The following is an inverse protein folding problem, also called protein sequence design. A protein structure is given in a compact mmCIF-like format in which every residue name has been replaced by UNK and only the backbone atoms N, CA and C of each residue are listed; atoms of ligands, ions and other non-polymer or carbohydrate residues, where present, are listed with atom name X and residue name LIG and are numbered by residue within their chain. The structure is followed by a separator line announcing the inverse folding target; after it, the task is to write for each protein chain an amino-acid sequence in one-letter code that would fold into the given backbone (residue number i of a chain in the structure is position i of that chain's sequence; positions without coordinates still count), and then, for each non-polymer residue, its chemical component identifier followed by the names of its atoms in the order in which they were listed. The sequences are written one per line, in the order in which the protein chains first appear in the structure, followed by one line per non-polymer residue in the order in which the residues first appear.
data_IF_291968398203
#
_entry.id   IF_291968398203
#
_cell.length_a   1.000
_cell.length_b   1.000
_cell.length_c   1.000
_cell.angle_alpha   90.00
_cell.angle_beta   90.00
_cell.angle_gamma   90.00
#
_symmetry.space_group_name_H-M   'P 1'
#
loop_
_entity.id
_entity.type
_entity.pdbx_description
1 polymer ?
#
# COMPACT_ATOMS: atom_id res chain seq x y z
N UNK A 1 28.61 8.80 -18.80
CA UNK A 1 28.02 7.27 -18.63
C UNK A 1 29.77 6.21 -18.51
N UNK A 2 30.63 6.23 -18.58
CA UNK A 2 31.85 5.68 -18.66
C UNK A 2 32.31 5.83 -17.64
N UNK A 3 32.39 7.22 -16.64
CA UNK A 3 32.99 7.09 -15.51
C UNK A 3 31.95 6.80 -14.29
N UNK A 4 30.78 6.61 -14.56
CA UNK A 4 29.69 5.76 -13.65
C UNK A 4 30.47 4.35 -13.67
N UNK A 5 30.23 3.71 -14.95
CA UNK A 5 30.52 2.42 -15.09
C UNK A 5 31.78 2.14 -14.55
N UNK A 6 32.85 2.79 -15.05
CA UNK A 6 33.92 2.52 -14.29
C UNK A 6 34.22 2.50 -12.61
N UNK A 7 33.55 3.76 -12.11
CA UNK A 7 33.23 3.73 -10.71
C UNK A 7 32.60 2.84 -10.25
N UNK A 8 31.67 1.75 -10.70
CA UNK A 8 30.84 0.78 -10.42
C UNK A 8 31.79 -0.75 -10.19
N UNK A 9 32.00 -0.61 -11.37
CA UNK A 9 33.18 -1.54 -11.58
C UNK A 9 34.00 -2.02 -10.51
N UNK A 10 34.94 -0.44 -10.46
CA UNK A 10 36.05 -0.79 -9.07
C UNK A 10 35.21 -0.65 -7.85
N UNK A 11 33.99 -0.39 -7.65
CA UNK A 11 33.37 -0.86 -6.20
C UNK A 11 33.18 -1.94 -6.14
N UNK A 12 32.46 -3.03 -7.25
CA UNK A 12 32.05 -4.25 -6.98
C UNK A 12 33.60 -5.16 -6.63
N UNK A 13 34.52 -4.93 -7.56
CA UNK A 13 35.76 -5.47 -7.86
C UNK A 13 36.24 -5.57 -5.74
N UNK A 14 36.53 -3.90 -5.45
CA UNK A 14 36.97 -4.24 -4.18
C UNK A 14 35.81 -4.91 -3.02
N UNK A 15 34.29 -4.86 -3.16
CA UNK A 15 33.61 -5.55 -2.25
C UNK A 15 33.77 -7.05 -2.30
N UNK A 16 33.85 -7.66 -4.22
CA UNK A 16 33.87 -8.96 -4.21
C UNK A 16 35.42 -9.45 -3.10
N UNK A 17 36.60 -8.56 -3.23
CA UNK A 17 37.94 -8.88 -2.59
C UNK A 17 37.54 -9.12 -1.14
N UNK A 18 36.96 -7.94 -0.61
CA UNK A 18 36.68 -8.01 0.92
C UNK A 18 35.72 -9.48 1.02
N UNK A 19 34.62 -9.57 0.04
CA UNK A 19 33.81 -10.79 0.52
C UNK A 19 34.34 -11.89 0.39
N UNK A 20 35.21 -12.00 -0.51
CA UNK A 20 35.95 -13.41 -0.86
C UNK A 20 37.09 -13.72 -0.11
N UNK A 21 37.03 -12.75 0.69
CA UNK A 21 38.86 -12.49 1.60
C UNK A 21 38.64 -13.66 2.87
N UNK A 22 39.62 -14.41 3.50
CA UNK A 22 39.64 -14.60 4.86
C UNK A 22 39.30 -13.99 5.72
N UNK A 23 40.05 -12.28 6.08
CA UNK A 23 39.16 -11.29 6.81
C UNK A 23 38.00 -11.09 6.98
N UNK A 24 37.03 -11.36 6.16
CA UNK A 24 35.65 -11.58 6.67
C UNK A 24 34.78 -11.83 7.75
N UNK A 25 36.02 -13.13 8.09
CA UNK A 25 35.64 -14.17 9.62
C UNK A 25 35.94 -13.19 10.49
N UNK A 26 37.03 -12.41 10.46
CA UNK A 26 37.43 -11.83 11.44
C UNK A 26 36.82 -10.35 11.40
N UNK A 27 35.49 -10.02 10.87
CA UNK A 27 34.81 -8.39 11.09
C UNK A 27 33.78 -8.64 12.05
N UNK A 28 33.41 -7.45 12.54
CA UNK A 28 32.05 -7.92 13.35
C UNK A 28 30.68 -8.16 12.49
N UNK A 29 29.78 -9.15 13.43
CA UNK A 29 28.86 -9.53 12.29
C UNK A 29 27.82 -8.32 12.00
N UNK A 30 27.75 -7.52 12.43
CA UNK A 30 27.73 -5.63 11.44
C UNK A 30 28.05 -5.58 10.46
N UNK A 31 29.10 -5.62 10.01
CA UNK A 31 30.17 -5.60 9.17
C UNK A 31 30.23 -6.71 8.25
N UNK A 32 30.34 -8.00 8.83
CA UNK A 32 29.88 -8.97 7.53
C UNK A 32 28.53 -8.97 7.28
N UNK A 33 27.59 -8.23 7.68
CA UNK A 33 25.99 -8.26 7.42
C UNK A 33 26.36 -7.38 6.26
N UNK A 34 27.03 -6.22 6.29
CA UNK A 34 26.94 -4.75 5.37
C UNK A 34 27.59 -5.22 3.89
N UNK A 35 28.65 -6.03 4.21
CA UNK A 35 29.94 -6.61 3.34
C UNK A 35 28.70 -7.63 2.31
N UNK A 36 27.95 -8.41 3.05
CA UNK A 36 27.01 -9.48 2.16
C UNK A 36 26.19 -8.64 1.34
N UNK A 37 25.50 -7.72 1.98
CA UNK A 37 24.38 -6.67 1.61
C UNK A 37 24.62 -6.09 0.36
N UNK A 38 25.99 -5.61 0.64
CA UNK A 38 26.41 -4.81 -0.50
C UNK A 38 26.72 -5.68 -1.57
N UNK A 39 27.72 -6.96 -1.25
CA UNK A 39 27.93 -8.20 -2.68
C UNK A 39 26.85 -8.63 -3.19
N UNK A 40 25.80 -9.06 -2.41
CA UNK A 40 24.18 -9.93 -2.75
C UNK A 40 23.97 -8.39 -4.06
N UNK A 41 24.21 -7.66 -3.06
CA UNK A 41 23.22 -6.46 -4.27
C UNK A 41 23.83 -6.46 -5.60
N UNK A 42 25.35 -6.44 -5.29
CA UNK A 42 25.62 -6.62 -7.24
C UNK A 42 25.67 -7.55 -7.79
N UNK A 43 25.49 -8.73 -7.28
CA UNK A 43 25.95 -10.40 -7.87
C UNK A 43 24.33 -10.56 -8.29
N UNK A 44 23.40 -9.95 -7.73
CA UNK A 44 22.17 -10.20 -7.72
C UNK A 44 21.16 -9.31 -8.70
N UNK A 45 22.08 -8.17 -9.01
CA UNK A 45 21.93 -7.32 -10.53
C UNK A 45 23.07 -7.53 -11.42
N UNK A 46 23.40 -8.56 -11.75
CA UNK A 46 24.66 -9.11 -12.88
C UNK A 46 25.79 -8.28 -13.28
N UNK A 47 25.88 -7.92 -12.18
CA UNK A 47 27.30 -7.54 -12.00
C UNK A 47 28.52 -8.11 -11.87
N UNK A 48 28.59 -10.05 -11.80
CA UNK A 48 29.33 -10.78 -11.47
C UNK A 48 29.30 -11.47 -12.91
N UNK A 49 28.31 -11.15 -14.28
CA UNK A 49 28.43 -11.71 -15.47
C UNK A 49 29.29 -11.23 -16.24
N UNK A 50 30.18 -12.06 -17.07
CA UNK A 50 30.87 -11.51 -18.33
C UNK A 50 30.67 -12.02 -19.55
N UNK A 51 31.14 -11.52 -20.36
CA UNK A 51 31.26 -11.77 -21.64
C UNK A 51 29.83 -12.25 -22.34
N UNK A 52 29.48 -12.99 -23.33
CA UNK A 52 28.50 -12.98 -23.97
C UNK A 52 27.06 -12.85 -22.66
N UNK A 53 26.94 -13.53 -21.62
CA UNK A 53 26.53 -13.60 -20.65
C UNK A 53 25.96 -11.93 -19.93
N UNK A 54 26.66 -11.47 -19.79
CA UNK A 54 26.46 -9.76 -19.61
C UNK A 54 26.15 -9.11 -20.63
N UNK A 55 26.40 -9.42 -21.90
CA UNK A 55 25.81 -8.60 -23.06
C UNK A 55 24.30 -8.77 -22.99
N UNK A 56 24.19 -10.28 -23.03
CA UNK A 56 22.47 -10.45 -23.11
C UNK A 56 21.85 -10.23 -21.82
N UNK A 57 21.77 -10.02 -20.67
CA UNK A 57 21.57 -9.58 -19.18
C UNK A 57 20.97 -7.79 -19.87
N UNK A 58 22.14 -7.13 -20.48
CA UNK A 58 21.71 -5.90 -20.56
C UNK A 58 20.81 -5.46 -21.76
N UNK A 59 20.68 -6.24 -22.72
CA UNK A 59 19.77 -6.43 -24.13
C UNK A 59 18.09 -7.03 -22.94
N UNK A 60 18.44 -7.69 -22.27
CA UNK A 60 17.13 -8.20 -21.46
C UNK A 60 16.47 -7.24 -20.56
N UNK A 61 16.84 -6.38 -19.86
CA UNK A 61 17.10 -5.34 -19.07
C UNK A 61 16.36 -3.91 -19.78
N UNK A 62 17.05 -4.09 -21.26
CA UNK A 62 16.54 -2.83 -21.96
C UNK A 62 15.33 -3.13 -22.76
N UNK A 63 15.30 -4.45 -22.97
CA UNK A 63 13.70 -4.82 -23.55
C UNK A 63 12.51 -4.82 -22.49
N UNK A 64 13.28 -5.81 -20.98
CA UNK A 64 11.81 -5.09 -19.95
C UNK A 64 11.52 -3.70 -19.73
N UNK A 65 12.23 -2.47 -19.85
CA UNK A 65 12.02 -1.51 -19.25
C UNK A 65 11.08 -1.12 -20.66
N UNK A 66 11.38 -1.13 -21.77
CA UNK A 66 10.46 -0.56 -23.02
C UNK A 66 9.37 -1.73 -22.83
N UNK A 67 9.36 -2.86 -22.33
CA UNK A 67 7.91 -3.74 -22.49
C UNK A 67 6.83 -2.94 -21.04
N UNK A 68 7.75 -2.52 -20.40
CA UNK A 68 6.88 -2.56 -19.23
C UNK A 68 6.52 -0.72 -19.63
N UNK A 69 6.96 -0.26 -20.01
CA UNK A 69 6.49 1.11 -20.74
C UNK A 69 5.53 1.35 -21.01
N UNK A 70 5.00 0.16 -22.16
CA UNK A 70 4.21 -0.14 -23.17
C UNK A 70 3.26 -0.86 -22.67
N UNK A 71 3.33 -1.50 -21.56
CA UNK A 71 2.40 -2.21 -20.45
C UNK A 71 1.46 -1.11 -19.93
N UNK A 72 2.48 -0.53 -19.27
CA UNK A 72 1.55 0.78 -18.33
C UNK A 72 1.10 1.90 -19.18
N UNK A 73 1.58 2.43 -20.56
CA UNK A 73 0.68 3.35 -21.61
C UNK A 73 -0.56 2.71 -22.02
N UNK A 74 -0.45 1.27 -22.30
CA UNK A 74 -1.58 0.38 -22.50
C UNK A 74 -2.94 0.65 -22.31
N UNK A 75 -2.85 -0.16 -20.33
CA UNK A 75 -3.71 0.47 -19.18
C UNK A 75 -3.76 1.58 -19.03
N UNK A 76 -3.16 2.69 -19.28
CA UNK A 76 -3.72 3.79 -18.80
C UNK A 76 -4.42 4.97 -20.21
N UNK A 77 -3.89 4.33 -21.14
CA UNK A 77 -5.50 4.92 -22.67
C UNK A 77 -6.46 3.88 -22.66
N UNK A 78 -6.53 2.70 -21.54
CA UNK A 78 -7.68 2.39 -21.41
C UNK A 78 -8.49 3.01 -20.16
N UNK A 79 -8.05 3.49 -19.02
CA UNK A 79 -8.44 4.43 -17.96
C UNK A 79 -8.97 5.33 -18.47
N UNK A 80 -8.56 6.27 -19.66
CA UNK A 80 -8.86 7.75 -20.10
C UNK A 80 -9.66 7.24 -21.26
N UNK A 81 -9.87 6.30 -22.18
CA UNK A 81 -10.25 6.34 -23.51
C UNK A 81 -11.86 5.70 -22.84
N UNK A 82 -11.52 4.42 -22.18
CA UNK A 82 -13.15 3.55 -21.74
C UNK A 82 -14.02 4.28 -20.48
N UNK A 83 -15.16 5.25 -20.81
CA UNK A 83 -15.79 6.10 -20.29
C UNK A 83 -17.19 5.80 -19.97
N UNK A 84 -18.14 5.83 -19.17
CA UNK A 84 -19.27 5.14 -19.58
C UNK A 84 -20.16 6.64 -19.26
N UNK A 85 -21.03 6.73 -19.81
CA UNK A 85 -21.73 8.06 -19.48
C UNK A 85 -23.38 7.76 -19.19
N UNK A 86 -23.75 8.35 -18.51
CA UNK A 86 -25.26 8.08 -17.70
C UNK A 86 -25.81 9.60 -17.99
N UNK A 87 -27.43 9.44 -18.26
CA UNK A 87 -27.97 10.13 -18.31
C UNK A 87 -28.81 10.58 -16.86
N UNK A 88 -29.19 11.49 -16.75
CA UNK A 88 -30.02 11.94 -15.17
C UNK A 88 -30.88 10.96 -14.87
N UNK A 89 -31.54 9.98 -15.73
CA UNK A 89 -32.70 9.20 -14.61
C UNK A 89 -32.08 8.02 -14.76
N UNK A 90 -30.75 8.19 -14.87
CA UNK A 90 -29.65 6.65 -14.78
C UNK A 90 -29.20 6.60 -13.18
N UNK A 91 -29.16 7.89 -12.56
CA UNK A 91 -28.76 8.17 -11.04
C UNK A 91 -29.33 7.76 -9.99
N UNK A 92 -29.95 6.68 -10.24
CA UNK A 92 -30.63 5.80 -8.74
C UNK A 92 -29.47 5.48 -7.99
N UNK A 93 -29.68 5.56 -6.98
CA UNK A 93 -28.66 4.95 -5.61
C UNK A 93 -27.94 5.38 -5.81
N UNK A 94 -27.11 6.53 -6.16
CA UNK A 94 -26.05 7.19 -6.31
C UNK A 94 -25.84 8.32 -5.29
N UNK A 95 -24.72 9.01 -4.58
CA UNK A 95 -24.55 9.75 -3.47
C UNK A 95 -25.01 11.21 -4.34
N UNK A 96 -25.30 12.10 -3.35
CA UNK A 96 -25.24 13.62 -4.67
C UNK A 96 -24.15 14.37 -4.73
N UNK A 97 -22.90 13.70 -3.99
CA UNK A 97 -21.69 14.57 -4.01
C UNK A 97 -20.78 13.41 -4.76
N UNK A 98 -20.99 12.00 -5.30
CA UNK A 98 -20.58 11.50 -6.33
C UNK A 98 -21.02 11.75 -7.64
N UNK A 99 -22.44 12.09 -8.12
CA UNK A 99 -23.33 12.35 -8.91
C UNK A 99 -22.80 13.96 -9.35
N UNK A 100 -22.12 14.97 -8.68
CA UNK A 100 -21.52 16.36 -9.15
C UNK A 100 -20.42 15.75 -9.44
N UNK A 101 -19.30 14.75 -8.81
CA UNK A 101 -18.67 14.83 -9.70
C UNK A 101 -17.92 14.15 -11.13
N UNK A 102 -19.09 13.32 -11.13
CA UNK A 102 -19.47 12.35 -12.30
C UNK A 102 -19.94 13.33 -13.73
N UNK A 103 -21.07 14.45 -12.80
CA UNK A 103 -21.56 15.86 -13.66
C UNK A 103 -20.18 16.51 -14.34
N UNK A 104 -19.41 17.06 -13.11
CA UNK A 104 -18.00 17.72 -13.56
C UNK A 104 -17.23 16.39 -14.79
N UNK A 105 -16.71 15.64 -14.46
CA UNK A 105 -16.15 15.12 -15.18
C UNK A 105 -16.81 14.78 -16.45
N UNK A 106 -17.87 14.58 -16.59
CA UNK A 106 -18.39 14.81 -18.27
C UNK A 106 -18.18 16.01 -18.82
N UNK A 107 -18.82 17.05 -17.81
CA UNK A 107 -18.49 18.74 -18.24
C UNK A 107 -16.91 18.88 -19.17
N UNK A 108 -15.71 18.08 -18.26
CA UNK A 108 -14.48 18.80 -18.78
C UNK A 108 -14.11 17.48 -20.24
N UNK A 109 -15.42 16.48 -20.17
CA UNK A 109 -15.14 15.86 -21.69
C UNK A 109 -16.10 16.79 -22.89
N UNK A 110 -16.70 17.98 -22.43
CA UNK A 110 -17.17 18.18 -23.41
C UNK A 110 -19.07 17.87 -23.71
N UNK A 111 -18.95 16.93 -22.65
CA UNK A 111 -20.59 16.27 -22.56
C UNK A 111 -21.29 17.46 -21.16
N UNK A 112 -22.01 18.18 -21.76
CA UNK A 112 -22.31 19.18 -20.77
C UNK A 112 -24.19 18.28 -20.24
N UNK A 113 -24.59 17.85 -19.35
CA UNK A 113 -25.60 17.42 -19.28
C UNK A 113 -25.64 15.74 -18.92
N UNK A 114 -24.61 15.31 -18.84
CA UNK A 114 -24.33 14.23 -19.06
C UNK A 114 -23.79 13.50 -17.57
N UNK A 115 -23.39 12.20 -17.23
CA UNK A 115 -22.36 11.90 -16.29
C UNK A 115 -21.52 11.05 -16.31
N UNK A 116 -20.26 10.99 -16.04
CA UNK A 116 -19.10 10.23 -16.94
C UNK A 116 -18.39 9.71 -15.31
N UNK A 117 -18.70 8.33 -15.59
CA UNK A 117 -18.12 7.22 -14.82
C UNK A 117 -16.65 7.16 -15.93
N UNK A 118 -15.67 7.53 -15.10
CA UNK A 118 -14.39 7.33 -15.70
C UNK A 118 -13.87 5.74 -14.96
N UNK A 119 -13.11 4.81 -16.10
CA UNK A 119 -12.41 3.72 -16.23
C UNK A 119 -11.61 4.37 -14.88
N UNK A 120 -11.28 4.73 -13.68
CA UNK A 120 -10.77 4.36 -12.25
C UNK A 120 -11.40 4.33 -11.08
N UNK A 121 -10.22 3.65 -10.20
CA UNK A 121 -11.12 2.87 -9.32
C UNK A 121 -11.87 3.96 -8.49
N UNK A 122 -11.27 5.12 -8.40
CA UNK A 122 -12.36 5.70 -7.57
C UNK A 122 -13.65 6.65 -8.07
N UNK A 123 -13.97 6.34 -9.29
CA UNK A 123 -15.09 5.71 -9.85
C UNK A 123 -15.71 4.73 -9.82
N UNK A 124 -14.88 3.65 -10.17
CA UNK A 124 -16.25 3.11 -10.40
C UNK A 124 -16.14 2.04 -8.96
N UNK A 125 -15.37 1.89 -8.16
CA UNK A 125 -16.01 1.30 -6.54
C UNK A 125 -17.59 2.15 -6.17
N UNK A 126 -17.18 3.30 -6.13
CA UNK A 126 -18.80 3.88 -5.68
C UNK A 126 -19.88 3.85 -6.32
N UNK A 127 -19.51 3.65 -7.72
CA UNK A 127 -20.54 3.14 -8.52
C UNK A 127 -21.30 1.67 -8.37
N UNK A 128 -20.08 0.76 -8.68
CA UNK A 128 -20.51 -0.44 -8.19
C UNK A 128 -21.33 -0.96 -6.94
N UNK A 129 -20.99 0.48 -5.84
CA UNK A 129 -21.07 0.04 -4.80
C UNK A 129 -22.89 0.77 -4.41
N UNK A 130 -22.99 1.83 -5.03
CA UNK A 130 -24.45 2.60 -4.60
C UNK A 130 -25.34 2.71 -6.11
N UNK A 131 -24.86 2.09 -7.61
CA UNK A 131 -25.96 2.70 -8.09
C UNK A 131 -27.11 1.27 -8.17
N UNK A 132 -28.16 1.50 -8.28
CA UNK A 132 -29.41 0.99 -8.58
C UNK A 132 -29.54 -0.06 -9.44
N UNK A 133 -28.85 0.82 -10.57
CA UNK A 133 -28.73 -0.10 -12.36
C UNK A 133 -27.82 -0.90 -12.40
N UNK A 134 -28.14 -2.46 -12.49
CA UNK A 134 -27.59 -3.62 -12.14
C UNK A 134 -26.55 -3.75 -13.78
N UNK A 135 -27.39 -3.28 -14.84
CA UNK A 135 -26.60 -3.58 -16.61
C UNK A 135 -25.69 -2.68 -16.41
N UNK A 136 -25.64 -1.41 -15.83
CA UNK A 136 -24.71 -0.39 -15.69
C UNK A 136 -23.60 -0.83 -14.83
N UNK A 137 -23.95 -1.42 -13.81
CA UNK A 137 -22.82 -2.05 -12.82
C UNK A 137 -22.07 -3.21 -13.94
N UNK A 138 -22.81 -3.79 -14.32
CA UNK A 138 -22.18 -5.03 -15.15
C UNK A 138 -21.35 -4.04 -16.24
N UNK A 139 -21.58 -3.54 -16.97
CA UNK A 139 -20.63 -2.73 -17.77
C UNK A 139 -19.65 -2.16 -17.46
N UNK A 140 -19.97 -1.02 -16.45
CA UNK A 140 -18.36 -0.42 -15.53
C UNK A 140 -17.66 -1.37 -14.90
N UNK A 141 -18.05 -2.48 -14.21
CA UNK A 141 -17.27 -3.42 -13.71
C UNK A 141 -16.22 -4.16 -14.73
N UNK A 142 -17.15 -4.67 -16.23
CA UNK A 142 -16.80 -5.64 -17.28
C UNK A 142 -15.28 -3.90 -17.84
N UNK A 143 -16.23 -2.93 -18.32
CA UNK A 143 -15.08 -1.93 -18.57
C UNK A 143 -13.75 -1.67 -17.58
N UNK A 144 -13.75 -2.18 -16.28
CA UNK A 144 -12.99 -2.06 -15.50
C UNK A 144 -12.05 -3.01 -15.43
N UNK A 145 -12.40 -3.59 -15.37
CA UNK A 145 -11.38 -5.71 -14.80
C UNK A 145 -11.04 -6.00 -16.59
N UNK A 146 -11.38 -5.34 -17.88
CA UNK A 146 -10.76 -5.79 -19.34
C UNK A 146 -9.55 -4.90 -19.49
N UNK A 147 -9.03 -3.49 -18.79
CA UNK A 147 -8.28 -2.94 -18.98
C UNK A 147 -6.63 -3.92 -19.59
N UNK A 148 -6.33 -3.38 -20.85
CA UNK A 148 -5.40 -4.23 -21.47
C UNK A 148 -5.46 -5.15 -22.24
N UNK A 149 -6.72 -5.73 -21.90
CA UNK A 149 -7.43 -6.90 -22.43
C UNK A 149 -8.75 -7.14 -23.20
N UNK A 150 -8.50 -5.83 -24.15
CA UNK A 150 -10.10 -5.39 -24.97
C UNK A 150 -9.59 -5.72 -26.65
N UNK A 151 -8.72 -6.51 -27.29
CA UNK A 151 -8.38 -7.09 -28.51
C UNK A 151 -8.13 -5.98 -29.87
N UNK A 152 -7.67 -4.63 -28.71
CA UNK A 152 -7.39 -3.26 -29.67
C UNK A 152 -6.02 -3.28 -29.67
N UNK A 153 -5.55 -1.87 -30.44
CA UNK A 153 -3.86 -1.57 -29.93
C UNK A 153 -3.19 -1.24 -28.43
N UNK A 154 -4.48 -1.40 -27.66
CA UNK A 154 -4.14 -1.15 -26.27
C UNK A 154 -3.56 -2.75 -25.77
N UNK A 155 -4.24 -3.64 -26.34
CA UNK A 155 -4.18 -4.86 -25.68
C UNK A 155 -2.44 -4.98 -25.37
N UNK A 156 -2.70 -6.03 -24.26
CA UNK A 156 -1.24 -6.90 -23.49
C UNK A 156 -0.88 -7.92 -23.44
N UNK A 157 -2.06 -9.01 -23.72
CA UNK A 157 -1.83 -10.10 -23.89
C UNK A 157 -0.88 -10.94 -24.65
N UNK A 158 -0.20 -10.11 -25.54
CA UNK A 158 0.91 -10.13 -26.43
C UNK A 158 2.37 -9.40 -25.41
N UNK A 159 2.00 -9.28 -24.88
CA UNK A 159 3.19 -8.23 -24.00
C UNK A 159 3.45 -9.17 -22.54
N UNK A 160 2.62 -10.10 -21.89
CA UNK A 160 2.34 -10.38 -20.99
C UNK A 160 3.62 -11.71 -20.73
N UNK A 161 3.58 -12.73 -21.82
CA UNK A 161 4.24 -13.76 -22.43
C UNK A 161 5.68 -13.06 -22.38
N UNK A 162 5.95 -12.50 -22.94
CA UNK A 162 7.54 -12.09 -23.56
C UNK A 162 8.39 -11.41 -22.83
N UNK A 163 7.18 -10.87 -21.31
CA UNK A 163 8.02 -9.93 -20.04
C UNK A 163 8.86 -11.49 -19.39
N UNK A 164 7.89 -12.49 -19.12
CA UNK A 164 7.26 -13.31 -18.56
C UNK A 164 8.90 -14.42 -18.77
N UNK A 165 8.99 -14.76 -20.05
CA UNK A 165 10.32 -15.22 -20.81
C UNK A 165 11.43 -14.19 -20.50
N UNK A 166 11.62 -13.41 -20.96
CA UNK A 166 12.74 -12.34 -20.40
C UNK A 166 13.18 -12.71 -19.17
N UNK A 167 12.45 -12.04 -17.90
CA UNK A 167 12.17 -12.53 -16.08
C UNK A 167 13.11 -13.53 -16.50
N UNK A 168 12.38 -14.83 -17.01
CA UNK A 168 12.74 -16.15 -16.49
C UNK A 168 14.46 -16.68 -16.76
N UNK A 169 14.38 -16.42 -18.45
CA UNK A 169 15.57 -15.89 -18.66
C UNK A 169 16.39 -15.04 -18.38
N UNK A 170 16.77 -13.73 -17.72
CA UNK A 170 17.57 -13.05 -17.06
C UNK A 170 17.88 -13.73 -15.81
N UNK A 171 17.10 -14.45 -14.81
CA UNK A 171 17.34 -15.15 -13.66
C UNK A 171 18.28 -16.02 -14.00
N UNK A 172 18.07 -17.28 -15.20
CA UNK A 172 18.78 -18.25 -15.45
C UNK A 172 20.05 -18.00 -15.29
N UNK A 173 20.78 -16.98 -16.23
CA UNK A 173 22.04 -15.72 -16.50
C UNK A 173 22.24 -15.60 -15.39
N UNK A 174 22.04 -15.95 -14.21
CA UNK A 174 22.01 -15.43 -12.31
C UNK A 174 22.42 -16.64 -12.18
N UNK A 175 21.82 -18.05 -12.63
CA UNK A 175 22.10 -19.05 -11.85
C UNK A 175 20.92 -19.96 -10.86
N UNK A 176 19.83 -18.85 -11.05
CA UNK A 176 18.73 -19.16 -10.43
C UNK A 176 17.46 -19.89 -11.49
N UNK A 177 16.81 -21.15 -10.61
CA UNK A 177 15.77 -21.85 -11.73
C UNK A 177 14.06 -21.38 -12.34
N UNK A 178 14.05 -20.41 -11.58
CA UNK A 178 13.03 -19.26 -11.64
C UNK A 178 12.94 -17.73 -11.55
N UNK A 179 12.18 -17.13 -11.81
CA UNK A 179 12.09 -15.64 -11.30
C UNK A 179 11.56 -15.81 -9.92
N UNK A 180 10.69 -16.31 -9.37
CA UNK A 180 10.41 -16.99 -7.94
C UNK A 180 11.29 -16.86 -6.80
N UNK A 181 12.10 -17.91 -7.31
CA UNK A 181 13.62 -18.35 -6.93
C UNK A 181 14.81 -17.25 -6.06
N UNK A 182 14.83 -16.35 -7.45
CA UNK A 182 15.59 -15.18 -6.93
C UNK A 182 15.07 -14.21 -6.78
N UNK A 183 13.26 -14.32 -6.50
CA UNK A 183 13.10 -12.85 -5.95
C UNK A 183 12.91 -13.11 -4.22
N UNK A 184 12.92 -14.33 -4.02
CA UNK A 184 12.76 -14.75 -2.51
C UNK A 184 13.71 -15.26 -1.39
N UNK A 185 15.16 -15.70 -2.41
CA UNK A 185 16.38 -15.98 -1.80
C UNK A 185 16.88 -14.76 -0.30
N UNK A 186 16.28 -13.44 -0.36
CA UNK A 186 16.78 -12.60 0.24
C UNK A 186 15.49 -12.08 1.22
N UNK A 187 14.69 -13.03 1.35
CA UNK A 187 12.99 -12.51 2.08
C UNK A 187 13.26 -14.24 3.14
N UNK A 188 12.41 -13.49 3.98
CA UNK A 188 12.03 -14.82 5.00
C UNK A 188 11.38 -16.06 4.61
N UNK A 189 10.34 -16.00 3.74
CA UNK A 189 9.93 -16.94 2.95
C UNK A 189 11.39 -17.59 2.39
N UNK A 190 11.61 -17.49 1.50
CA UNK A 190 13.43 -18.32 1.32
C UNK A 190 13.14 -19.06 0.09
N UNK A 191 11.95 -19.80 -0.12
CA UNK A 191 11.65 -20.46 -1.21
C UNK A 191 9.98 -20.44 -1.53
N UNK A 192 9.80 -20.71 -2.72
CA UNK A 192 8.49 -20.58 -3.71
C UNK A 192 7.39 -21.54 -3.15
N UNK A 193 7.65 -22.99 -2.67
CA UNK A 193 7.07 -23.65 -1.92
C UNK A 193 6.63 -23.45 -0.62
N UNK A 194 7.35 -22.48 0.14
CA UNK A 194 6.69 -22.05 1.48
C UNK A 194 5.80 -20.88 1.25
N UNK A 195 5.83 -20.16 0.02
CA UNK A 195 5.24 -19.39 -0.34
C UNK A 195 3.45 -19.82 -0.58
N UNK A 196 3.53 -20.70 -1.74
CA UNK A 196 2.60 -21.34 -1.93
C UNK A 196 1.59 -22.56 -1.03
N UNK A 197 2.59 -22.91 0.42
CA UNK A 197 1.98 -23.58 1.45
C UNK A 197 1.29 -22.53 2.26
N UNK A 198 1.81 -21.18 2.35
CA UNK A 198 1.01 -20.18 3.08
C UNK A 198 -0.21 -19.53 2.48
N UNK A 199 0.41 -19.40 1.25
CA UNK A 199 -0.94 -18.47 0.71
C UNK A 199 -2.04 -20.02 0.34
N UNK A 200 -2.00 -21.07 -0.09
CA UNK A 200 -2.98 -21.83 -0.30
C UNK A 200 -3.69 -21.95 0.98
N UNK A 201 -3.09 -22.06 2.04
CA UNK A 201 -3.60 -22.66 3.79
C UNK A 201 -4.81 -21.10 3.52
N UNK A 202 -4.44 -20.11 3.30
CA UNK A 202 -4.95 -18.15 3.71
C UNK A 202 -6.12 -18.52 2.31
N UNK A 203 -6.23 -18.97 1.25
CA UNK A 203 -6.75 -18.96 0.70
C UNK A 203 -7.86 -20.20 0.76
N UNK A 204 -7.90 -21.38 1.24
CA UNK A 204 -8.81 -22.11 1.75
C UNK A 204 -9.76 -21.37 2.39
N UNK A 205 -9.06 -20.53 3.44
CA UNK A 205 -10.30 -19.95 4.50
C UNK A 205 -10.22 -19.04 4.11
N UNK A 206 -10.25 -17.72 3.49
CA UNK A 206 -10.82 -16.61 2.98
C UNK A 206 -11.84 -17.35 1.66
N UNK A 207 -11.53 -18.46 0.67
CA UNK A 207 -12.75 -18.75 -0.18
C UNK A 207 -13.70 -18.93 0.33
N UNK A 208 -13.80 -19.94 1.92
CA UNK A 208 -14.71 -20.67 2.73
C UNK A 208 -15.73 -18.89 3.15
N UNK A 209 -15.06 -18.01 3.65
CA UNK A 209 -15.66 -17.06 4.36
C UNK A 209 -16.21 -16.47 3.01
N UNK A 210 -16.13 -15.88 1.84
CA UNK A 210 -16.57 -15.59 0.83
C UNK A 210 -17.88 -16.15 0.16
N UNK A 211 -17.71 -18.02 0.66
CA UNK A 211 -19.30 -18.01 0.70
C UNK A 211 -20.59 -17.86 1.51
N UNK A 212 -19.79 -17.90 3.19
CA UNK A 212 -20.65 -16.99 3.63
C UNK A 212 -21.29 -15.52 3.58
N UNK A 213 -20.16 -14.23 3.44
CA UNK A 213 -20.26 -13.12 3.05
C UNK A 213 -21.21 -13.34 1.40
N UNK A 214 -21.33 -13.94 0.48
CA UNK A 214 -22.11 -14.15 -0.73
C UNK A 214 -23.65 -14.72 -0.37
N UNK A 215 -23.67 -15.31 0.47
CA UNK A 215 -24.86 -16.16 0.65
C UNK A 215 -25.62 -15.34 1.71
N UNK A 216 -24.99 -14.25 2.71
CA UNK A 216 -25.50 -12.85 3.33
C UNK A 216 -25.98 -12.08 1.90
N UNK A 217 -25.43 -11.69 1.21
CA UNK A 217 -25.78 -10.78 -0.18
C UNK A 217 -27.22 -11.40 -0.60
N UNK A 218 -27.06 -12.78 -0.76
CA UNK A 218 -27.93 -13.34 -1.65
C UNK A 218 -29.65 -13.56 -1.10
N UNK A 219 -29.65 -14.08 -0.08
CA UNK A 219 -30.41 -13.65 1.21
C UNK A 219 -31.32 -12.51 1.07
N UNK A 220 -30.19 -10.98 1.09
CA UNK A 220 -31.04 -9.89 0.67
C UNK A 220 -31.78 -9.82 -0.71
N UNK A 221 -30.85 -10.48 -1.73
CA UNK A 221 -31.38 -10.19 -3.33
C UNK A 221 -32.63 -11.14 -2.99
N UNK A 222 -33.25 -12.04 -2.20
CA UNK A 222 -34.26 -12.89 -2.58
C UNK A 222 -34.93 -12.04 -2.04
N UNK A 223 -34.86 -11.86 -0.53
CA UNK A 223 -36.09 -10.74 0.35
C UNK A 223 -36.50 -9.38 -0.49
N UNK A 224 -35.88 -8.95 -1.65
CA UNK A 224 -35.93 -7.67 -2.08
C UNK A 224 -37.07 -8.22 -3.67
N UNK A 225 -36.95 -9.72 -3.86
CA UNK A 225 -37.38 -10.06 -5.11
C UNK A 225 -36.71 -9.70 -6.34
N UNK A 226 -35.13 -9.58 -6.60
CA UNK A 226 -34.63 -9.31 -7.33
C UNK A 226 -34.63 -10.49 -8.45
N UNK A 227 -34.47 -11.75 -7.84
CA UNK A 227 -34.52 -13.00 -8.87
C UNK A 227 -33.43 -12.87 -9.85
N UNK A 228 -32.30 -12.79 -8.72
CA UNK A 228 -31.15 -12.96 -9.66
C UNK A 228 -30.11 -14.12 -8.63
N UNK A 229 -29.13 -14.48 -9.23
CA UNK A 229 -27.40 -14.68 -8.94
C UNK A 229 -26.60 -13.66 -8.24
N UNK A 230 -26.03 -13.66 -7.28
CA UNK A 230 -24.99 -12.63 -6.96
C UNK A 230 -23.78 -12.98 -7.89
N UNK A 231 -23.45 -12.11 -8.98
CA UNK A 231 -22.52 -12.02 -9.86
C UNK A 231 -21.23 -10.95 -9.28
N UNK A 232 -19.95 -11.01 -10.24
CA UNK A 232 -19.07 -10.31 -9.35
C UNK A 232 -19.49 -8.59 -9.40
N UNK A 233 -20.50 -8.29 -10.43
CA UNK A 233 -20.72 -6.71 -10.67
C UNK A 233 -21.64 -6.41 -9.51
N UNK A 234 -22.38 -7.30 -8.90
CA UNK A 234 -23.84 -7.29 -7.49
C UNK A 234 -23.04 -7.22 -6.33
N UNK A 235 -21.64 -7.72 -6.21
CA UNK A 235 -20.82 -8.04 -4.94
C UNK A 235 -20.91 -6.85 -3.95
N UNK A 236 -20.34 -5.46 -4.36
CA UNK A 236 -20.36 -4.46 -4.08
C UNK A 236 -21.20 -3.57 -3.36
N UNK A 237 -22.37 -4.16 -3.79
CA UNK A 237 -23.71 -3.00 -4.18
C UNK A 237 -24.71 -4.09 -2.76
N UNK A 238 -24.55 -5.13 -2.79
CA UNK A 238 -25.26 -6.20 -2.04
C UNK A 238 -24.58 -5.95 -0.18
N UNK A 239 -23.15 -6.49 -1.15
CA UNK A 239 -21.84 -6.26 0.13
C UNK A 239 -22.49 -4.93 1.08
N UNK A 240 -22.41 -3.84 0.62
CA UNK A 240 -23.16 -2.36 1.49
C UNK A 240 -24.50 -2.36 2.01
N UNK A 241 -25.35 -3.29 1.47
CA UNK A 241 -26.88 -3.95 1.89
C UNK A 241 -26.39 -4.49 2.88
N UNK A 242 -25.72 -5.58 3.17
CA UNK A 242 -25.49 -6.13 4.23
C UNK A 242 -24.63 -5.70 5.20
N UNK A 243 -24.01 -4.49 5.16
CA UNK A 243 -23.04 -3.79 6.05
C UNK A 243 -23.84 -2.65 6.59
N UNK A 244 -24.75 -2.24 5.84
CA UNK A 244 -26.32 -1.48 6.70
C UNK A 244 -27.20 -2.16 7.38
N UNK A 245 -27.70 -3.73 7.10
CA UNK A 245 -28.27 -4.24 7.40
C UNK A 245 -28.02 -5.18 9.21
N UNK A 246 -26.75 -5.70 9.03
CA UNK A 246 -26.18 -6.25 10.09
C UNK A 246 -25.33 -5.48 11.26
N UNK A 247 -24.72 -4.60 10.76
CA UNK A 247 -23.78 -3.55 11.78
C UNK A 247 -23.97 -2.01 12.17
N UNK A 248 -24.99 -1.16 11.36
CA UNK A 248 -25.68 -0.01 11.58
C UNK A 248 -24.80 0.73 12.20
N UNK A 249 -23.95 0.92 11.45
CA UNK A 249 -22.45 1.46 11.78
C UNK A 249 -22.82 2.61 11.12
N UNK A 250 -23.13 4.02 11.31
CA UNK A 250 -23.13 5.30 10.95
C UNK A 250 -21.36 5.72 11.01
N UNK A 251 -21.14 6.16 9.80
CA UNK A 251 -19.64 6.42 9.54
C UNK A 251 -19.40 8.08 10.05
N UNK A 252 -20.51 8.40 9.61
CA UNK A 252 -20.44 10.30 10.31
C UNK A 252 -20.96 10.38 11.64
N UNK A 253 -21.26 9.60 12.50
CA UNK A 253 -21.52 9.47 14.13
C UNK A 253 -19.72 8.81 14.83
N UNK A 254 -19.64 7.89 13.95
CA UNK A 254 -17.90 7.59 14.37
C UNK A 254 -16.58 8.73 13.93
N UNK A 255 -17.11 9.23 13.27
CA UNK A 255 -16.08 10.45 12.56
C UNK A 255 -15.62 11.53 13.96
N UNK A 256 -17.41 11.85 14.36
CA UNK A 256 -17.39 13.15 15.60
C UNK A 256 -16.23 12.69 16.87
N UNK A 257 -15.92 11.79 16.96
CA UNK A 257 -14.74 10.71 17.96
C UNK A 257 -13.28 11.07 17.11
N UNK A 258 -13.22 11.17 15.94
CA UNK A 258 -12.13 10.81 15.33
C UNK A 258 -11.02 12.45 15.06
N UNK A 259 -11.15 13.18 16.29
CA UNK A 259 -9.90 14.45 15.84
C UNK A 259 -8.88 13.84 15.54
N UNK A 260 -8.37 14.84 14.67
CA UNK A 260 -6.73 14.83 14.17
C UNK A 260 -5.53 15.05 14.94
N UNK A 261 -5.91 15.96 15.83
CA UNK A 261 -4.86 16.07 17.30
C UNK A 261 -5.34 15.54 18.14
N UNK A 262 -6.59 14.68 18.53
CA UNK A 262 -6.40 13.77 19.48
C UNK A 262 -5.94 12.46 19.31
N UNK A 263 -5.66 12.04 17.77
CA UNK A 263 -5.11 10.94 17.43
C UNK A 263 -3.59 10.97 17.04
N UNK A 264 -3.22 12.36 17.15
CA UNK A 264 -1.83 12.58 17.37
C UNK A 264 -1.16 12.66 18.33
N UNK A 265 -1.71 12.84 19.32
CA UNK A 265 -1.27 12.41 21.10
C UNK A 265 -1.50 11.22 21.46
N UNK A 266 -2.73 10.48 21.08
CA UNK A 266 -2.72 9.38 21.40
C UNK A 266 -1.82 8.46 20.59
N UNK A 267 -1.37 8.32 19.17
CA UNK A 267 0.10 8.05 18.48
C UNK A 267 1.35 8.47 19.83
N UNK A 268 1.46 10.00 19.85
CA UNK A 268 2.42 9.96 21.24
C UNK A 268 2.74 9.71 22.59
N UNK A 269 1.21 8.98 22.52
CA UNK A 269 0.87 8.17 23.73
C UNK A 269 1.54 7.11 23.83
N UNK A 270 0.80 6.39 23.24
CA UNK A 270 1.48 5.10 22.57
C UNK A 270 2.97 4.84 22.43
N UNK A 271 3.65 5.86 21.97
CA UNK A 271 5.01 5.71 21.13
C UNK A 271 5.33 5.86 22.66
N UNK A 272 5.12 6.71 23.44
CA UNK A 272 5.75 7.27 25.23
C UNK A 272 5.71 5.68 26.20
N UNK A 273 4.64 4.81 26.16
CA UNK A 273 4.61 3.87 26.81
C UNK A 273 5.48 2.48 26.06
N UNK A 274 5.45 2.33 24.78
CA UNK A 274 6.12 1.11 24.09
C UNK A 274 7.88 1.14 24.16
N UNK A 275 8.50 2.44 23.32
CA UNK A 275 9.74 2.90 23.18
C UNK A 275 10.01 4.07 24.35
N UNK A 276 9.72 4.42 24.91
CA UNK A 276 9.91 5.32 25.77
C UNK A 276 10.28 6.99 25.15
N UNK A 277 9.53 7.23 23.51
CA UNK A 277 9.73 8.54 23.28
C UNK A 277 8.78 9.85 23.68
N UNK A 278 9.34 10.75 23.89
CA UNK A 278 8.66 11.66 23.63
C UNK A 278 8.89 12.58 22.64
N UNK A 279 7.60 13.34 22.52
CA UNK A 279 7.55 14.60 20.98
C UNK A 279 7.18 16.00 21.80
N UNK A 280 8.21 16.55 21.29
CA UNK A 280 8.39 18.01 21.37
C UNK A 280 8.25 18.90 20.18
N UNK A 281 7.21 19.45 19.93
CA UNK A 281 6.96 20.19 18.72
C UNK A 281 7.62 21.37 18.69
N UNK A 282 8.34 21.74 17.48
CA UNK A 282 9.42 22.35 16.83
C UNK A 282 8.67 23.93 16.17
N UNK A 283 8.39 24.82 16.60
CA UNK A 283 7.43 25.75 16.61
C UNK A 283 8.39 27.13 16.07
N UNK A 284 9.28 27.30 16.58
CA UNK A 284 10.66 28.40 16.37
C UNK A 284 11.05 28.75 15.06
N UNK A 285 10.68 28.37 13.93
CA UNK A 285 11.22 27.87 12.76
C UNK A 285 12.65 27.48 12.52
N UNK A 286 13.33 26.98 13.66
CA UNK A 286 14.95 26.59 13.53
C UNK A 286 15.12 25.30 12.20
N UNK A 287 14.02 24.69 12.06
CA UNK A 287 13.92 23.37 11.55
C UNK A 287 12.72 24.01 10.00
N UNK A 288 13.35 23.80 8.87
CA UNK A 288 12.57 23.90 7.89
C UNK A 288 11.69 23.12 7.38
N UNK A 289 10.87 23.56 6.81
CA UNK A 289 9.59 22.47 6.47
C UNK A 289 9.25 22.61 5.20
N UNK A 290 8.50 21.76 4.29
CA UNK A 290 8.40 22.16 2.92
C UNK A 290 6.80 23.08 2.71
N UNK A 291 6.08 22.59 3.73
CA UNK A 291 4.50 23.60 3.42
C UNK A 291 4.23 24.06 4.87
N UNK A 292 3.17 24.75 4.79
CA UNK A 292 3.26 25.74 6.03
C UNK A 292 2.33 24.79 6.82
N UNK A 293 1.57 23.72 6.27
CA UNK A 293 0.92 22.53 6.93
C UNK A 293 1.56 21.43 7.55
N UNK A 294 2.89 21.24 7.70
CA UNK A 294 3.74 20.78 8.06
C UNK A 294 4.14 20.82 9.45
N UNK A 295 3.77 20.11 9.98
CA UNK A 295 4.57 19.58 11.58
C UNK A 295 5.86 19.17 11.77
N UNK A 296 6.52 19.73 12.27
CA UNK A 296 7.71 19.08 13.45
C UNK A 296 8.31 18.85 14.43
N UNK A 297 8.22 17.68 14.79
CA UNK A 297 8.72 17.48 16.53
C UNK A 297 10.13 16.72 16.76
N UNK A 298 10.96 16.92 17.68
CA UNK A 298 11.96 16.24 18.09
C UNK A 298 11.39 15.15 18.49
N UNK A 299 12.38 14.24 18.89
CA UNK A 299 11.53 12.48 19.33
C UNK A 299 13.29 13.00 20.16
N UNK A 300 13.13 12.68 21.52
CA UNK A 300 13.62 12.22 22.43
C UNK A 300 13.14 10.72 23.56
N UNK A 301 14.43 10.44 24.05
CA UNK A 301 13.49 9.03 25.07
C UNK A 301 13.66 9.88 26.30
N UNK A 302 12.18 9.78 27.00
CA UNK A 302 11.43 10.36 28.00
C UNK A 302 12.39 9.83 29.77
N UNK A 303 13.14 8.90 29.97
CA UNK A 303 13.62 8.48 30.44
C UNK A 303 15.58 9.26 30.80
N UNK A 304 16.11 9.41 29.90
CA UNK A 304 17.24 9.75 29.47
C UNK A 304 17.34 11.09 29.00
N UNK A 305 16.58 12.27 28.49
CA UNK A 305 16.50 13.02 27.34
C UNK A 305 17.29 13.33 26.33
N UNK A 306 18.00 12.17 25.97
CA UNK A 306 18.65 11.99 24.84
C UNK A 306 17.50 12.28 23.38
N UNK A 307 18.42 12.73 22.74
CA UNK A 307 17.82 13.02 21.02
C UNK A 307 18.15 11.47 20.46
N UNK A 308 16.56 11.16 20.06
CA UNK A 308 16.62 9.97 19.00
C UNK A 308 16.45 10.71 17.86
N UNK A 309 15.59 11.39 17.08
CA UNK A 309 15.64 11.86 15.99
C UNK A 309 14.31 13.09 15.79
N UNK A 310 14.10 13.50 14.19
CA UNK A 310 12.69 14.49 13.93
C UNK A 310 12.27 14.05 12.90
N UNK A 311 11.12 13.26 13.20
CA UNK A 311 9.51 13.33 12.44
C UNK A 311 8.93 14.48 12.20
N UNK A 312 8.55 14.53 10.91
CA UNK A 312 7.95 15.16 10.48
C UNK A 312 6.29 14.49 10.18
N UNK A 313 5.24 15.38 10.48
CA UNK A 313 4.11 15.12 10.00
C UNK A 313 3.64 15.62 9.18
N UNK A 314 2.97 15.61 7.85
CA UNK A 314 2.08 15.95 6.33
C UNK A 314 1.43 15.23 6.22
N UNK A 315 0.04 15.77 7.27
CA UNK A 315 -1.14 14.87 7.06
C UNK A 315 -2.44 15.26 5.94
N UNK A 316 -1.99 16.73 5.22
CA UNK A 316 -2.90 16.74 4.33
C UNK A 316 -2.96 16.78 2.99
N UNK A 317 -4.00 16.86 2.10
CA UNK A 317 -3.68 16.76 0.71
C UNK A 317 -3.63 18.06 0.28
N UNK A 318 -3.22 18.39 -0.72
CA UNK A 318 -2.71 19.35 -1.84
C UNK A 318 -2.09 19.65 -3.24
N UNK A 319 -2.52 20.13 -4.16
CA UNK A 319 -1.74 20.28 -5.44
C UNK A 319 -0.20 20.00 -5.46
N UNK A 320 0.40 19.11 -6.41
CA UNK A 320 1.98 18.60 -6.12
C UNK A 320 1.84 17.63 -5.47
N UNK A 321 1.02 17.11 -4.16
CA UNK A 321 1.34 16.00 -3.22
C UNK A 321 0.28 14.72 -3.77
N UNK A 322 1.13 12.93 -4.28
CA UNK A 322 1.18 12.08 -4.66
C UNK A 322 -0.44 11.66 -3.52
N UNK A 323 -1.22 11.33 -4.09
CA UNK A 323 -2.30 10.18 -3.12
C UNK A 323 -1.62 9.32 -2.13
N UNK A 324 -2.31 8.87 -1.26
CA UNK A 324 -2.28 7.64 -0.49
C UNK A 324 -1.38 8.10 0.71
N UNK A 325 -1.46 7.41 1.48
CA UNK A 325 0.12 7.64 2.80
C UNK A 325 1.23 6.87 2.36
N UNK A 326 1.71 7.41 3.29
CA UNK A 326 3.72 6.55 3.06
C UNK A 326 4.59 7.46 4.31
N UNK A 327 5.61 6.67 4.52
CA UNK A 327 6.82 7.09 5.51
C UNK A 327 7.83 6.81 4.52
N UNK A 328 8.40 8.12 5.03
CA UNK A 328 9.88 8.65 4.42
C UNK A 328 10.79 8.68 5.05
N UNK A 329 12.18 7.62 5.33
CA UNK A 329 13.61 8.23 5.85
C UNK A 329 14.68 9.29 5.12
N UNK A 330 14.52 10.30 5.59
CA UNK A 330 15.50 11.46 4.82
C UNK A 330 17.10 11.32 5.46
N UNK A 331 17.14 10.63 6.18
CA UNK A 331 18.03 10.29 6.69
C UNK A 331 18.02 9.00 8.01
N UNK A 332 18.95 8.05 7.62
CA UNK A 332 19.04 6.81 8.50
C UNK A 332 19.99 7.08 9.94
N UNK A 333 19.56 6.20 10.76
CA UNK A 333 20.54 6.27 12.22
C UNK A 333 21.90 5.49 11.56
N UNK A 334 22.66 6.11 11.86
CA UNK A 334 24.42 5.48 12.24
C UNK A 334 25.14 6.14 13.02
N UNK A 335 26.30 5.42 13.15
CA UNK A 335 27.33 6.10 14.08
C UNK A 335 28.74 5.44 13.09
N UNK A 336 29.21 5.06 12.41
CA UNK A 336 29.72 4.63 11.95
C UNK A 336 31.06 6.29 11.67
N UNK A 337 30.34 7.34 11.20
CA UNK A 337 31.13 8.36 11.01
C UNK A 337 29.89 9.29 11.82
N UNK A 338 30.44 8.93 13.23
CA UNK A 338 29.93 9.94 14.31
C UNK A 338 28.49 9.88 14.20
N UNK A 339 27.78 10.24 15.63
CA UNK A 339 26.40 9.83 15.38
C UNK A 339 25.71 11.07 14.35
N UNK A 340 24.70 9.99 13.73
CA UNK A 340 23.49 10.64 13.06
C UNK A 340 22.37 9.93 13.31
N UNK A 341 21.02 11.17 13.56
CA UNK A 341 19.74 10.53 14.44
C UNK A 341 18.70 10.44 13.02
N UNK A 342 17.67 9.99 13.27
CA UNK A 342 16.77 9.83 12.29
C UNK A 342 16.11 11.19 11.96
N UNK A 343 15.62 11.47 10.57
CA UNK A 343 15.01 12.20 10.11
C UNK A 343 14.11 11.57 9.31
N UNK A 344 12.61 11.66 9.60
CA UNK A 344 11.85 10.72 8.67
C UNK A 344 10.11 11.61 8.39
N UNK A 345 9.67 11.50 8.09
CA UNK A 345 8.26 11.78 7.64
C UNK A 345 7.11 10.46 7.08
N UNK A 346 6.30 11.14 7.84
CA UNK A 346 5.13 10.29 7.50
C UNK A 346 3.86 11.68 6.63
N UNK A 347 3.41 11.14 5.92
CA UNK A 347 2.64 11.50 4.90
C UNK A 347 1.16 11.10 4.80
N UNK A 348 -0.17 12.12 4.48
CA UNK A 348 -1.00 11.59 4.05
C UNK A 348 -1.91 12.56 3.49
N UNK A 349 -3.08 12.32 2.59
CA UNK A 349 -3.71 13.18 2.17
C UNK A 349 -5.70 13.32 2.51
N UNK A 350 -5.64 13.91 4.13
CA UNK A 350 -6.82 14.27 4.99
C UNK A 350 -7.14 15.28 4.05
N UNK A 351 -8.44 15.27 4.13
CA UNK A 351 -9.60 16.98 3.95
C UNK A 351 -9.74 17.29 5.01
N UNK A 352 -8.70 19.02 4.43
CA UNK A 352 -8.30 19.79 5.93
C UNK A 352 -9.91 20.68 6.02
N UNK A 353 -10.09 20.98 7.36
CA UNK A 353 -11.22 21.18 7.99
C UNK A 353 -11.30 22.68 7.34
N UNK A 354 -12.37 23.45 8.02
CA UNK A 354 -12.66 24.69 7.68
C UNK A 354 -11.16 25.31 8.87
N UNK A 355 -10.87 27.28 8.18
CA UNK A 355 -9.77 27.63 9.26
C UNK A 355 -10.38 27.62 10.92
N UNK A 356 -9.78 26.75 11.50
CA UNK A 356 -10.44 26.88 12.82
C UNK A 356 -11.16 26.02 13.51
N UNK A 357 -11.76 25.03 12.54
CA UNK A 357 -12.10 24.11 13.09
C UNK A 357 -11.66 22.75 13.39
N UNK A 358 -12.06 22.07 14.20
CA UNK A 358 -11.19 20.82 14.24
C UNK A 358 -11.57 19.85 12.78
N UNK A 359 -10.49 19.23 12.87
CA UNK A 359 -10.23 17.91 11.98
C UNK A 359 -10.67 16.95 12.21
N UNK A 360 -12.05 16.23 11.31
CA UNK A 360 -12.35 14.88 11.62
C UNK A 360 -12.01 13.99 10.29
N UNK A 361 -11.51 13.09 10.56
CA UNK A 361 -10.97 11.87 9.94
C UNK A 361 -11.97 10.78 10.15
N UNK A 362 -11.98 9.94 8.86
CA UNK A 362 -12.68 8.67 8.83
C UNK A 362 -11.81 7.47 9.71
N UNK A 363 -12.33 6.22 9.88
CA UNK A 363 -12.06 5.09 11.02
C UNK A 363 -10.73 4.84 10.02
N UNK A 364 -11.08 4.25 8.77
CA UNK A 364 -9.60 3.98 8.08
C UNK A 364 -8.55 4.60 7.73
N UNK A 365 -9.08 6.55 8.22
CA UNK A 365 -8.11 7.13 7.84
C UNK A 365 -7.25 7.21 9.37
N UNK A 366 -7.95 7.06 10.33
CA UNK A 366 -7.31 6.56 11.68
C UNK A 366 -6.53 5.63 11.82
N UNK A 367 -6.88 4.39 11.21
CA UNK A 367 -6.11 3.05 11.12
C UNK A 367 -4.99 3.65 10.32
N UNK A 368 -5.28 4.44 9.29
CA UNK A 368 -3.92 4.64 8.49
C UNK A 368 -2.58 5.63 8.57
N UNK A 369 -3.18 6.50 9.64
CA UNK A 369 -2.55 7.22 10.50
C UNK A 369 -1.41 6.53 11.33
N UNK A 370 -1.76 5.60 12.18
CA UNK A 370 -1.43 5.09 13.36
C UNK A 370 -0.01 4.25 12.47
N UNK A 371 -0.83 2.99 11.01
CA UNK A 371 -0.25 2.22 10.10
C UNK A 371 1.24 3.22 10.00
N UNK A 372 1.08 4.22 9.45
CA UNK A 372 2.29 5.07 8.67
C UNK A 372 2.85 5.61 10.17
N UNK A 373 2.81 6.19 10.88
CA UNK A 373 3.31 6.08 12.60
C UNK A 373 4.01 4.83 12.85
N UNK A 374 3.76 3.50 12.93
CA UNK A 374 4.36 2.38 12.97
C UNK A 374 5.41 2.18 12.18
N UNK A 375 5.42 3.03 10.86
CA UNK A 375 6.92 2.53 9.98
C UNK A 375 7.99 3.68 10.55
N UNK A 376 7.64 5.30 11.09
CA UNK A 376 8.12 5.86 11.85
C UNK A 376 8.46 5.31 12.85
N UNK A 377 8.28 4.82 13.94
CA UNK A 377 8.51 4.10 15.20
C UNK A 377 9.61 3.19 14.90
N UNK A 378 9.60 2.14 13.67
CA UNK A 378 10.56 1.40 13.16
C UNK A 378 11.48 1.89 12.90
N UNK A 379 12.27 3.00 12.10
CA UNK A 379 12.95 3.82 12.02
C UNK A 379 13.79 4.38 13.05
N UNK A 380 12.96 5.79 13.91
CA UNK A 380 13.22 6.06 14.68
C UNK A 380 13.74 5.22 16.18
N UNK A 381 13.00 3.88 16.37
CA UNK A 381 14.01 2.97 16.96
C UNK A 381 15.19 2.13 16.53
N UNK A 382 15.59 2.95 15.34
CA UNK A 382 16.62 2.07 14.81
C UNK A 382 17.99 2.05 15.96
N UNK A 383 19.04 1.51 15.59
CA UNK A 383 20.08 1.91 16.39
C UNK A 383 21.50 1.12 15.91
N UNK A 384 21.40 1.34 14.71
CA UNK A 384 22.58 0.67 13.91
C UNK A 384 23.86 1.55 13.33
N UNK A 385 25.11 0.76 13.22
CA UNK A 385 25.98 1.85 12.96
C UNK A 385 26.48 1.91 11.67
N UNK A 386 25.10 1.51 10.58
CA UNK A 386 25.34 1.24 8.85
C UNK A 386 24.15 1.74 8.56
N UNK A 387 23.99 2.37 7.72
CA UNK A 387 22.84 3.55 7.56
C UNK A 387 22.39 2.39 6.68
N UNK A 388 22.57 1.17 5.99
CA UNK A 388 22.32 0.37 4.81
C UNK A 388 21.88 -0.74 5.95
N UNK A 389 22.37 -1.23 6.80
CA UNK A 389 21.29 -2.13 7.83
C UNK A 389 20.72 -1.55 8.18
N UNK A 390 19.41 -0.42 8.60
CA UNK A 390 19.15 0.24 8.84
C UNK A 390 17.41 -0.68 8.18
N UNK A 391 16.71 -1.16 8.44
CA UNK A 391 15.99 -2.01 6.98
C UNK A 391 15.53 -3.50 7.30
N UNK A 392 15.06 -4.17 7.19
CA UNK A 392 14.45 -5.50 7.44
C UNK A 392 14.77 -6.15 6.08
N UNK A 393 14.41 -7.35 5.91
CA UNK A 393 14.00 -8.32 5.09
C UNK A 393 12.25 -7.64 4.40
N UNK A 394 12.25 -7.07 2.83
CA UNK A 394 11.15 -7.01 2.54
C UNK A 394 9.22 -7.37 2.74
N UNK A 395 9.28 -8.63 2.91
CA UNK A 395 7.99 -9.18 3.72
C UNK A 395 8.32 -9.18 4.86
N UNK A 396 8.90 -8.32 5.95
CA UNK A 396 8.88 -7.89 7.12
C UNK A 396 8.19 -6.47 7.09
N UNK A 397 8.22 -5.43 6.08
CA UNK A 397 8.20 -4.14 6.22
C UNK A 397 6.87 -3.56 6.75
N UNK A 398 5.58 -4.70 6.81
CA UNK A 398 4.30 -4.20 7.30
C UNK A 398 4.19 -4.62 8.77
N UNK A 399 5.50 -5.47 9.23
CA UNK A 399 4.57 -6.37 10.84
C UNK A 399 4.66 -4.35 11.74
N UNK A 400 5.20 -3.85 11.75
CA UNK A 400 5.27 -2.41 12.61
C UNK A 400 4.31 -2.32 12.26
N UNK A 401 4.08 -1.80 11.31
CA UNK A 401 2.53 -0.40 10.34
C UNK A 401 1.25 -1.23 10.75
N UNK A 402 1.23 -2.52 10.85
CA UNK A 402 -0.21 -3.40 11.15
C UNK A 402 -0.19 -3.72 12.34
N UNK A 403 0.73 -3.56 13.36
CA UNK A 403 1.10 -3.67 15.16
C UNK A 403 0.21 -2.91 15.59
N UNK A 404 1.06 -1.55 14.78
CA UNK A 404 0.28 0.11 15.28
C UNK A 404 -1.21 0.28 15.18
N UNK A 405 -1.76 -0.33 14.06
CA UNK A 405 -3.09 -0.18 13.82
C UNK A 405 -3.85 -0.91 15.17
N UNK A 406 -3.11 -1.67 15.46
CA UNK A 406 -4.27 -2.55 16.55
C UNK A 406 -4.02 -1.53 18.00
N UNK A 407 -2.76 -0.81 18.25
CA UNK A 407 -3.22 -0.11 19.23
C UNK A 407 -4.34 1.23 19.11
N UNK A 408 -4.61 1.47 18.28
CA UNK A 408 -6.24 2.62 18.14
C UNK A 408 -6.93 1.75 18.51
N UNK A 409 -7.38 0.65 18.57
CA UNK A 409 -8.20 -0.02 19.53
C UNK A 409 -8.21 -0.38 21.00
N UNK A 410 -7.46 -0.35 21.64
CA UNK A 410 -7.19 -0.58 22.83
C UNK A 410 -7.82 0.41 23.73
N UNK A 411 -8.24 0.07 24.92
CA UNK A 411 -9.21 0.72 25.82
C UNK A 411 -8.47 1.98 25.96
N UNK A 412 -7.16 2.22 26.46
CA UNK A 412 -6.87 2.75 27.03
C UNK A 412 -6.37 4.51 25.74
N UNK A 413 -6.41 4.17 24.87
CA UNK A 413 -6.80 4.96 23.65
C UNK A 413 -8.20 5.52 23.63
N UNK A 414 -9.19 4.74 22.99
CA UNK A 414 -10.46 4.60 23.04
C UNK A 414 -10.99 5.58 24.17
N UNK A 415 -10.64 5.09 25.47
CA UNK A 415 -11.51 6.04 26.52
C UNK A 415 -11.13 7.24 26.78
N UNK A 416 -9.22 7.87 26.35
CA UNK A 416 -8.62 8.89 26.77
C UNK A 416 -8.62 9.85 25.78
N UNK A 417 -9.07 9.40 24.28
CA UNK A 417 -8.41 10.23 23.18
C UNK A 417 -9.59 9.71 22.27
N UNK A 418 -10.49 9.45 22.05
CA UNK A 418 -11.80 8.83 21.40
C UNK A 418 -13.04 9.59 21.64
N UNK A 419 -13.02 11.05 22.09
CA UNK A 419 -13.70 12.04 22.85
C UNK A 419 -14.66 12.76 21.57
N UNK A 420 -15.71 12.58 22.02
CA UNK A 420 -16.77 13.98 20.95
C UNK A 420 -16.52 15.38 20.39
N UNK A 421 -16.34 15.35 19.82
CA UNK A 421 -15.76 16.91 19.12
C UNK A 421 -16.69 17.85 20.00
N UNK A 422 -17.72 17.94 19.64
CA UNK A 422 -18.80 19.28 20.77
C UNK A 422 -18.87 18.73 22.15
N UNK A 423 -18.94 18.24 22.49
CA UNK A 423 -18.75 17.27 24.15
C UNK A 423 -17.87 17.40 24.75
N UNK A 424 -16.76 16.51 24.60
CA UNK A 424 -15.97 15.85 25.35
C UNK A 424 -16.09 14.66 25.86
N UNK A 425 -17.03 14.24 25.51
CA UNK A 425 -17.30 13.12 26.18
C UNK A 425 -16.42 11.87 25.05
N UNK A 426 -16.51 10.89 26.40
CA UNK A 426 -15.95 9.45 25.57
C UNK A 426 -16.69 8.80 24.80
N UNK A 427 -16.28 7.96 23.49
CA UNK A 427 -17.15 7.29 22.59
C UNK A 427 -17.66 6.18 23.73
N UNK A 428 -19.31 5.92 23.12
CA UNK A 428 -19.74 5.07 23.67
C UNK A 428 -19.56 3.33 23.21
N UNK A 429 -19.51 3.15 24.74
CA UNK A 429 -18.99 1.77 24.19
C UNK A 429 -19.99 0.94 23.12
N UNK A 430 -20.94 0.75 23.49
CA UNK A 430 -22.32 0.44 22.26
C UNK A 430 -21.93 0.81 20.93
N UNK A 431 -21.18 2.25 20.46
CA UNK A 431 -20.41 2.47 19.65
C UNK A 431 -18.98 1.58 18.76
N UNK A 432 -18.56 1.32 20.02
CA UNK A 432 -16.91 0.64 20.24
C UNK A 432 -17.29 -0.99 19.56
N UNK A 433 -18.12 -1.72 20.36
CA UNK A 433 -18.91 -3.04 20.04
C UNK A 433 -19.07 -2.43 18.58
N UNK A 434 -19.80 -1.84 17.61
CA UNK A 434 -20.43 -1.81 16.49
C UNK A 434 -19.11 -1.60 15.36
N UNK A 435 -18.38 -1.02 15.84
CA UNK A 435 -16.96 -0.64 15.05
C UNK A 435 -16.23 -1.88 15.30
N UNK A 436 -15.74 -2.48 16.42
CA UNK A 436 -15.18 -3.65 16.63
C UNK A 436 -15.98 -4.92 15.56
N UNK A 437 -17.45 -5.08 15.72
CA UNK A 437 -17.60 -6.19 14.82
C UNK A 437 -18.25 -5.75 13.72
N UNK A 438 -17.70 -4.36 13.22
CA UNK A 438 -17.98 -3.97 11.77
C UNK A 438 -16.16 -4.26 11.38
N UNK A 439 -15.47 -4.79 12.15
CA UNK A 439 -13.63 -5.04 11.69
C UNK A 439 -13.51 -6.21 10.60
N UNK A 440 -14.27 -7.63 10.74
CA UNK A 440 -14.07 -8.25 10.34
C UNK A 440 -15.15 -8.59 8.83
N UNK A 441 -16.44 -7.30 8.59
CA UNK A 441 -17.08 -7.13 7.34
C UNK A 441 -15.93 -7.60 6.11
N UNK A 442 -16.14 -8.05 4.81
CA UNK A 442 -16.17 -8.57 4.49
C UNK A 442 -14.49 -8.84 3.87
N UNK A 443 -13.95 -9.06 5.29
CA UNK A 443 -12.34 -9.61 4.97
C UNK A 443 -12.19 -10.88 4.29
N UNK A 444 -13.43 -11.52 4.19
CA UNK A 444 -13.13 -13.15 3.31
C UNK A 444 -12.67 -12.72 1.86
N UNK A 445 -13.90 -11.54 1.14
CA UNK A 445 -13.52 -11.30 0.14
C UNK A 445 -12.01 -10.69 0.27
N UNK A 446 -11.85 -9.57 0.56
CA UNK A 446 -10.57 -8.33 0.45
C UNK A 446 -9.30 -9.67 0.61
N UNK A 447 -9.34 -10.65 1.40
CA UNK A 447 -8.31 -11.66 1.65
C UNK A 447 -8.27 -12.03 0.52
N UNK A 448 -9.42 -12.93 -0.11
CA UNK A 448 -9.49 -13.77 -1.32
C UNK A 448 -8.91 -12.61 -2.83
N UNK A 449 -8.98 -11.45 -2.69
CA UNK A 449 -8.79 -10.78 -4.05
C UNK A 449 -7.78 -9.99 -3.97
N UNK A 450 -6.76 -10.32 -2.82
CA UNK A 450 -5.35 -10.20 -2.63
C UNK A 450 -4.50 -11.61 -2.75
N UNK A 451 -5.36 -12.35 -2.13
CA UNK A 451 -4.38 -13.54 -2.37
C UNK A 451 -4.16 -14.39 -3.82
N UNK A 452 -5.54 -14.07 -3.94
CA UNK A 452 -5.62 -14.61 -5.85
C UNK A 452 -4.30 -13.90 -6.57
N UNK A 453 -4.18 -12.49 -6.53
CA UNK A 453 -3.11 -11.96 -7.24
C UNK A 453 -1.90 -12.31 -7.00
N UNK A 454 -1.68 -12.04 -5.44
CA UNK A 454 -0.34 -13.21 -5.19
C UNK A 454 0.15 -14.78 -5.60
N UNK A 455 -1.37 -15.44 -5.45
CA UNK A 455 -0.96 -16.76 -6.28
C UNK A 455 -0.47 -16.92 -7.68
N UNK A 456 -1.08 -15.87 -8.45
CA UNK A 456 -1.70 -15.85 -9.87
C UNK A 456 0.66 -15.07 -9.89
N UNK A 457 0.69 -14.28 -9.99
CA UNK A 457 2.09 -13.83 -9.71
C UNK A 457 2.95 -14.89 -9.13
N UNK A 458 3.19 -15.92 -8.34
CA UNK A 458 3.26 -16.88 -7.67
C UNK A 458 3.82 -17.95 -9.05
N UNK A 459 2.51 -18.33 -9.67
CA UNK A 459 1.99 -19.37 -11.06
C UNK A 459 2.79 -18.57 -12.25
N UNK A 460 2.61 -17.44 -12.74
CA UNK A 460 3.65 -16.92 -13.25
C UNK A 460 5.23 -16.95 -13.38
N UNK A 461 5.75 -16.91 -12.05
CA UNK A 461 7.21 -16.79 -11.99
C UNK A 461 7.56 -18.15 -11.35
N UNK A 462 6.82 -18.85 -11.50
CA UNK A 462 7.83 -20.49 -11.06
C UNK A 462 6.97 -21.64 -12.12
N UNK A 463 6.06 -21.32 -13.22
CA UNK A 463 6.07 -22.03 -14.30
C UNK A 463 7.43 -21.84 -15.25
N UNK A 464 7.36 -22.77 -16.50
CA UNK A 464 8.11 -22.29 -17.97
C UNK A 464 6.75 -21.36 -18.40
N UNK A 465 7.74 -20.43 -18.71
CA UNK A 465 6.78 -19.58 -19.65
C UNK A 465 6.48 -20.05 -20.89
N UNK A 466 6.84 -21.30 -21.74
CA UNK A 466 6.28 -21.30 -22.91
C UNK A 466 4.92 -22.29 -22.28
N UNK A 467 4.57 -22.64 -21.11
CA UNK A 467 3.47 -22.94 -20.68
C UNK A 467 2.05 -22.10 -20.46
N UNK A 468 2.79 -21.01 -20.46
CA UNK A 468 1.94 -20.07 -20.59
C UNK A 468 0.64 -19.97 -21.53
N UNK A 469 -0.85 -19.88 -21.32
CA UNK A 469 -1.73 -19.50 -21.99
C UNK A 469 -2.73 -18.33 -21.50
N UNK A 470 -2.58 -17.11 -22.26
CA UNK A 470 -2.93 -16.06 -21.41
C UNK A 470 -4.66 -15.60 -22.24
#
# INVERSE_FOLDING_TARGET
LDIRRQRQMCIRDSIRTVWESDEIEDLRPDQQRLAWLVYDGFARNGAMLEGEARERYAAINQELAELHTRYGNNVLADEEGYVTYLSEDQLSGLPEAFAAAAAAAAADRGREGEYAITNTRSSMDPFLTFSDERELREQVWRTYYSRGDNGDEHDNNALIPRILELRNERVQLLGYDNYAAWRLENRMAKEPGRVFEFLEAVWAASTARVAEEVADMQAIADAEGAGITIEPWDYRYYAEKVRQAKYDLDSDEVKQYLQLDNLIAAMHFVAGELFQFHFSQITDGSVPVWHEDVTVWEVTNRNTGEHVGVWYLDPFARPGKRSGAWATTYRSHETYDGLKTTLGSNNSNFIKGAPGEPVLISWDDAETLFHEFGHALHYLSSNVAYPRLNGGVRDYTELQSQLMERWLQTDEVIDNYLVHVDTGEPIPDELVAKIRNAATFNQGFETTEYTASAIMDMKYHTMDPSDLDV
#
